data_IF_228588582784
#
_entry.id   IF_228588582784
#
_cell.length_a   1.000
_cell.length_b   1.000
_cell.length_c   1.000
_cell.angle_alpha   90.00
_cell.angle_beta   90.00
_cell.angle_gamma   90.00
#
_symmetry.space_group_name_H-M   'P 1'
#
loop_
_entity.id
_entity.type
_entity.pdbx_description
1 polymer ?
#
# COMPACT_ATOMS: atom_id res chain seq x y z
N UNK A 1 22.56 -6.97 15.16
CA UNK A 1 22.40 -7.70 13.57
C UNK A 1 21.28 -8.93 13.53
N UNK A 2 20.68 -9.32 12.94
CA UNK A 2 19.96 -10.69 12.56
C UNK A 2 20.05 -11.52 11.24
N UNK A 3 20.54 -12.43 11.20
CA UNK A 3 20.29 -13.18 9.98
C UNK A 3 19.10 -12.99 9.65
N UNK A 4 18.34 -12.79 8.39
CA UNK A 4 17.18 -12.99 7.79
C UNK A 4 16.79 -14.56 7.51
N UNK A 5 15.79 -15.43 7.83
CA UNK A 5 15.56 -16.43 7.32
C UNK A 5 15.18 -16.70 5.63
N UNK A 6 15.71 -17.59 5.53
CA UNK A 6 15.63 -17.85 3.48
C UNK A 6 14.21 -17.70 3.11
N UNK A 7 13.04 -18.30 3.67
CA UNK A 7 11.60 -17.72 3.52
C UNK A 7 11.38 -16.37 3.05
N UNK A 8 12.07 -15.90 4.22
CA UNK A 8 11.94 -14.24 4.42
C UNK A 8 12.60 -13.59 3.61
N UNK A 9 13.71 -14.06 3.02
CA UNK A 9 14.50 -13.28 2.01
C UNK A 9 13.70 -13.39 0.53
N UNK A 10 13.61 -14.81 0.10
CA UNK A 10 12.23 -15.18 -1.26
C UNK A 10 11.25 -14.48 -1.27
N UNK A 11 10.20 -14.27 0.02
CA UNK A 11 9.31 -13.58 0.19
C UNK A 11 9.31 -12.30 -0.54
N UNK A 12 10.53 -11.42 0.33
CA UNK A 12 10.58 -10.00 0.52
C UNK A 12 11.14 -9.76 -1.57
N UNK A 13 12.01 -11.14 -2.28
CA UNK A 13 12.18 -10.61 -3.54
C UNK A 13 11.48 -11.33 -4.64
N UNK A 14 10.23 -11.88 -3.93
CA UNK A 14 9.53 -12.37 -4.85
C UNK A 14 7.93 -11.48 -4.91
N UNK A 15 7.85 -10.42 -3.84
CA UNK A 15 6.89 -9.36 -4.00
C UNK A 15 7.00 -8.66 -5.14
N UNK A 16 6.19 -8.00 -5.92
CA UNK A 16 5.80 -7.39 -6.95
C UNK A 16 6.78 -5.74 -6.47
N UNK A 17 6.93 -4.75 -7.34
CA UNK A 17 6.91 -3.33 -7.44
C UNK A 17 5.53 -2.54 -8.18
N UNK A 18 4.72 -3.30 -7.66
CA UNK A 18 2.98 -2.68 -8.17
C UNK A 18 2.26 -3.06 -7.10
N UNK A 19 1.41 -1.50 -6.83
CA UNK A 19 0.31 -1.77 -5.91
C UNK A 19 -0.75 -2.95 -6.41
N UNK A 20 -1.34 -3.54 -5.30
CA UNK A 20 -2.05 -5.44 -5.74
C UNK A 20 -2.95 -4.67 -6.12
N UNK A 21 -3.64 -3.33 -5.85
CA UNK A 21 -5.12 -3.11 -6.28
C UNK A 21 -5.37 -2.31 -8.08
N UNK A 22 -5.87 -3.18 -8.74
CA UNK A 22 -5.98 -2.77 -9.87
C UNK A 22 -6.92 -1.24 -9.82
N UNK A 23 -7.35 -0.59 -9.27
CA UNK A 23 -8.10 0.72 -9.04
C UNK A 23 -7.35 1.79 -9.33
N UNK A 24 -6.09 1.79 -7.91
CA UNK A 24 -5.20 2.57 -7.85
C UNK A 24 -4.17 2.44 -9.27
N UNK A 25 -3.79 0.71 -9.41
CA UNK A 25 -3.25 0.93 -11.04
C UNK A 25 -3.76 1.67 -12.20
N UNK A 26 -5.24 1.21 -12.46
CA UNK A 26 -6.04 2.08 -13.27
C UNK A 26 -5.38 3.67 -13.03
N UNK A 27 -6.20 4.15 -12.11
CA UNK A 27 -5.56 5.52 -11.52
C UNK A 27 -4.27 6.18 -12.22
N UNK A 28 -3.40 5.44 -11.52
CA UNK A 28 -2.04 6.00 -12.23
C UNK A 28 -2.27 5.67 -13.71
N UNK A 29 -2.55 4.80 -14.11
CA UNK A 29 -2.34 4.81 -15.48
C UNK A 29 -3.29 6.04 -16.24
N UNK A 30 -3.84 6.31 -15.96
CA UNK A 30 -4.96 7.06 -16.12
C UNK A 30 -4.54 8.55 -15.99
N UNK A 31 -3.91 8.56 -14.91
CA UNK A 31 -3.29 9.98 -14.38
C UNK A 31 -2.31 9.81 -13.15
N UNK A 32 -1.01 9.88 -14.61
CA UNK A 32 0.43 9.41 -13.83
C UNK A 32 0.71 10.35 -12.98
N UNK A 33 0.15 11.66 -12.99
CA UNK A 33 0.80 13.16 -11.82
C UNK A 33 -0.08 12.14 -10.37
N UNK A 34 -0.94 11.35 -10.15
CA UNK A 34 -1.88 11.44 -9.31
C UNK A 34 -2.48 12.44 -8.81
N UNK A 35 -2.70 13.67 -9.30
CA UNK A 35 -3.46 14.89 -8.81
C UNK A 35 -4.70 15.24 -9.66
N UNK A 36 -5.64 15.42 -8.62
CA UNK A 36 -6.62 15.40 -9.27
C UNK A 36 -6.94 16.58 -9.41
N UNK A 37 -8.05 16.96 -10.80
CA UNK A 37 -8.67 18.28 -11.07
C UNK A 37 -9.19 18.66 -10.26
N UNK A 38 -9.39 19.95 -11.39
CA UNK A 38 -10.58 21.18 -10.33
C UNK A 38 -11.32 20.16 -9.95
N UNK A 39 -12.54 19.49 -10.80
CA UNK A 39 -13.73 18.69 -10.76
C UNK A 39 -13.62 17.94 -9.63
N UNK A 40 -12.63 16.90 -9.65
CA UNK A 40 -12.51 15.72 -8.97
C UNK A 40 -11.84 16.19 -7.43
N UNK A 41 -11.33 18.07 -7.64
CA UNK A 41 -11.40 18.06 -5.94
C UNK A 41 -12.39 18.56 -5.40
N UNK A 42 -13.97 18.61 -5.85
CA UNK A 42 -15.06 18.55 -5.66
C UNK A 42 -15.61 17.34 -4.84
N UNK A 43 -15.17 15.93 -5.20
CA UNK A 43 -15.78 15.08 -4.86
C UNK A 43 -14.57 14.31 -3.76
N UNK A 44 -14.92 14.66 -2.38
CA UNK A 44 -14.09 14.28 -1.23
C UNK A 44 -13.75 12.83 -2.02
N UNK A 45 -14.28 11.85 -2.01
CA UNK A 45 -14.16 10.61 -2.21
C UNK A 45 -12.99 10.37 -3.31
N UNK A 46 -13.02 11.28 -4.41
CA UNK A 46 -12.13 10.61 -5.30
C UNK A 46 -10.87 11.44 -5.03
N UNK A 47 -10.81 12.82 -3.96
CA UNK A 47 -9.77 13.24 -3.71
C UNK A 47 -9.03 12.40 -2.32
N UNK A 48 -9.56 11.26 -1.55
CA UNK A 48 -9.20 10.49 -0.82
C UNK A 48 -8.17 9.34 -1.42
N UNK A 49 -8.94 9.09 -2.81
CA UNK A 49 -9.05 8.09 -3.60
C UNK A 49 -7.42 8.18 -4.09
N UNK A 50 -6.96 9.42 -4.92
CA UNK A 50 -5.97 10.15 -4.96
C UNK A 50 -4.80 10.05 -3.92
N UNK A 51 -5.12 10.52 -2.44
CA UNK A 51 -4.05 10.25 -1.32
C UNK A 51 -3.80 8.72 -1.14
N UNK A 52 -4.42 7.93 -1.41
CA UNK A 52 -4.55 6.43 -1.02
C UNK A 52 -3.92 6.11 -2.22
N UNK A 53 -3.80 6.46 -3.52
CA UNK A 53 -3.11 6.00 -4.59
C UNK A 53 -1.62 6.50 -4.16
N UNK A 54 -1.59 7.87 -4.26
CA UNK A 54 0.08 8.47 -3.86
C UNK A 54 1.08 7.71 -3.19
N UNK A 55 -0.01 7.48 -1.39
CA UNK A 55 0.54 6.78 -0.41
C UNK A 55 1.30 5.26 -1.16
N UNK A 56 0.78 4.74 -1.06
CA UNK A 56 0.64 2.91 -2.04
C UNK A 56 2.02 3.18 -2.57
N UNK A 57 2.32 4.27 -4.07
CA UNK A 57 3.08 4.06 -4.88
C UNK A 57 4.16 4.71 -3.96
N UNK A 58 4.16 5.48 -3.05
CA UNK A 58 5.81 5.96 -2.36
C UNK A 58 6.23 4.96 -1.73
N UNK A 59 5.09 3.93 -1.02
CA UNK A 59 5.39 2.75 0.29
C UNK A 59 5.75 2.14 -0.80
N UNK A 60 5.78 1.66 -2.07
CA UNK A 60 5.99 0.46 -3.40
C UNK A 60 7.49 1.06 -3.32
N UNK A 61 7.80 2.29 -3.86
CA UNK A 61 9.05 2.81 -4.03
C UNK A 61 10.17 2.44 -2.91
N UNK A 62 9.99 2.88 -1.20
CA UNK A 62 10.48 2.19 -0.55
C UNK A 62 10.79 1.05 -0.71
N UNK A 63 9.82 0.53 -0.37
CA UNK A 63 9.79 -1.16 -0.66
C UNK A 63 11.03 -1.99 -1.66
N UNK A 64 10.71 -1.24 -2.71
CA UNK A 64 11.70 -1.56 -4.26
C UNK A 64 13.01 -1.40 -3.87
N UNK A 65 13.28 0.03 -3.16
CA UNK A 65 14.86 -0.14 -2.63
C UNK A 65 15.29 -0.93 -1.82
N UNK A 66 14.64 -1.18 -0.91
CA UNK A 66 15.04 -1.91 -0.05
C UNK A 66 14.97 -3.39 -0.21
N UNK A 67 14.11 -3.83 -1.87
CA UNK A 67 14.53 -4.94 -2.39
C UNK A 67 15.84 -5.33 -3.11
N UNK A 68 16.17 -3.62 -3.70
CA UNK A 68 17.59 -3.90 -4.37
C UNK A 68 18.60 -3.44 -3.39
N UNK A 69 18.53 -3.51 -2.50
CA UNK A 69 19.61 -3.54 -1.23
C UNK A 69 19.50 -4.69 -0.85
N UNK A 70 18.42 -5.72 -0.60
CA UNK A 70 18.47 -7.09 -0.10
C UNK A 70 19.11 -7.90 -1.51
N UNK A 71 18.49 -7.78 -2.60
CA UNK A 71 19.33 -7.99 -3.73
C UNK A 71 20.94 -8.50 -4.14
N UNK A 72 21.74 -7.15 -3.59
CA UNK A 72 22.27 -6.68 -3.01
C UNK A 72 23.42 -7.35 -2.20
N UNK A 73 23.22 -7.39 -1.35
CA UNK A 73 23.60 -8.02 -0.22
C UNK A 73 23.78 -9.52 -0.09
N UNK A 74 22.70 -9.95 -0.48
CA UNK A 74 22.80 -11.92 -1.12
C UNK A 74 23.40 -12.41 -2.16
N UNK A 75 23.04 -11.58 -3.18
CA UNK A 75 24.44 -11.46 -3.59
C UNK A 75 25.96 -12.01 -3.71
N UNK A 76 26.69 -10.77 -2.16
CA UNK A 76 27.41 -10.51 -1.85
C UNK A 76 27.81 -11.87 -0.71
N UNK A 77 26.72 -11.51 -0.01
CA UNK A 77 27.20 -12.95 0.90
C UNK A 77 26.25 -14.01 1.33
N UNK A 78 25.64 -14.43 0.28
CA UNK A 78 24.94 -15.49 0.29
C UNK A 78 23.56 -15.18 1.42
N UNK A 79 23.97 -14.52 2.53
CA UNK A 79 22.37 -14.19 3.12
C UNK A 79 22.24 -12.42 3.37
N UNK A 80 21.40 -12.16 4.11
CA UNK A 80 20.54 -11.03 4.47
C UNK A 80 20.88 -10.64 6.05
N UNK A 81 21.72 -9.69 6.88
CA UNK A 81 21.67 -9.12 8.06
C UNK A 81 20.92 -8.13 7.81
N UNK A 82 20.29 -7.64 9.02
CA UNK A 82 19.01 -6.64 9.32
C UNK A 82 19.13 -6.46 10.34
N UNK A 83 19.02 -4.74 11.05
CA UNK A 83 18.93 -4.37 12.38
C UNK A 83 18.10 -5.03 13.50
N UNK A 84 18.32 -5.31 14.84
CA UNK A 84 17.49 -5.98 16.00
C UNK A 84 16.24 -5.55 15.34
N UNK A 85 16.35 -4.24 15.20
CA UNK A 85 14.19 -3.87 15.58
C UNK A 85 13.65 -4.02 14.33
N UNK A 86 14.45 -4.24 12.92
CA UNK A 86 13.75 -4.94 11.93
C UNK A 86 11.98 -5.15 11.91
N UNK A 87 12.16 -6.71 12.72
CA UNK A 87 10.69 -7.17 12.85
C UNK A 87 9.57 -6.17 13.80
N UNK A 88 10.44 -5.32 14.85
CA UNK A 88 9.81 -4.45 15.45
C UNK A 88 9.14 -3.52 14.37
N UNK A 89 10.27 -2.48 13.37
CA UNK A 89 9.86 -1.87 12.27
C UNK A 89 8.74 -2.15 11.74
N UNK A 90 8.85 -3.72 10.89
CA UNK A 90 8.06 -4.07 9.81
C UNK A 90 6.72 -3.82 10.52
N UNK A 91 6.65 -4.53 11.73
CA UNK A 91 5.18 -4.76 12.65
C UNK A 91 4.82 -3.36 13.04
N UNK A 92 5.56 -2.50 13.61
CA UNK A 92 5.28 -1.17 13.68
C UNK A 92 4.71 -0.42 11.84
N UNK A 93 5.16 -0.87 10.99
CA UNK A 93 4.77 -0.19 9.54
C UNK A 93 3.22 -0.87 8.87
N UNK A 94 3.20 -2.25 9.50
CA UNK A 94 1.99 -2.59 9.32
C UNK A 94 0.67 -1.99 10.23
N UNK A 95 1.08 -2.31 11.14
CA UNK A 95 0.43 -0.92 12.04
C UNK A 95 0.07 -0.07 11.95
N UNK A 96 0.90 0.91 11.80
CA UNK A 96 0.53 2.32 11.02
C UNK A 96 -0.52 2.44 9.76
N UNK A 97 -0.02 1.27 8.79
CA UNK A 97 -0.51 1.34 7.65
C UNK A 97 -1.96 0.67 7.41
N UNK A 98 -2.25 0.04 8.75
CA UNK A 98 -3.56 -0.62 9.25
C UNK A 98 -4.46 0.73 9.73
N UNK A 99 -3.63 1.52 10.70
CA UNK A 99 -3.93 2.85 11.65
C UNK A 99 -4.38 4.05 10.77
N UNK A 100 -3.51 4.26 9.63
CA UNK A 100 -3.80 4.84 8.92
C UNK A 100 -5.56 4.53 7.83
N UNK A 101 -5.78 2.90 7.68
CA UNK A 101 -6.66 2.73 6.63
C UNK A 101 -7.96 2.90 7.58
N UNK A 102 -8.09 2.73 8.64
CA UNK A 102 -9.21 2.76 9.85
C UNK A 102 -8.95 4.35 9.97
N UNK A 103 -7.99 5.05 10.03
CA UNK A 103 -8.52 6.79 10.36
C UNK A 103 -9.10 7.25 8.85
N UNK A 104 -8.55 6.58 7.86
CA UNK A 104 -9.02 7.17 6.41
C UNK A 104 -10.33 6.90 6.44
N UNK A 105 -10.78 5.50 6.62
CA UNK A 105 -12.58 5.14 6.35
C UNK A 105 -13.14 5.57 7.63
N UNK A 106 -12.47 6.13 9.14
CA UNK A 106 -13.15 6.14 10.33
C UNK A 106 -14.96 7.18 10.34
N UNK A 107 -14.53 8.02 9.30
CA UNK A 107 -15.71 9.09 8.54
C UNK A 107 -16.57 8.51 7.84
N UNK A 108 -16.56 7.32 7.46
CA UNK A 108 -17.18 6.60 6.11
C UNK A 108 -17.85 5.56 7.24
N UNK A 109 -19.32 5.49 6.90
CA UNK A 109 -20.26 4.78 7.08
C UNK A 109 -20.16 3.29 6.65
N UNK A 110 -19.15 2.88 7.21
CA UNK A 110 -18.99 1.13 5.89
C UNK A 110 -20.77 0.24 6.36
N UNK A 111 -21.31 0.69 7.75
CA UNK A 111 -22.35 0.24 7.97
C UNK A 111 -23.98 0.71 7.10
N UNK A 112 -23.77 1.89 6.59
CA UNK A 112 -25.27 1.64 5.82
C UNK A 112 -24.60 1.44 4.40
N UNK A 113 -26.01 0.38 4.40
CA UNK A 113 -26.31 0.03 2.85
C UNK A 113 -27.40 0.60 2.40
N UNK A 114 -27.57 2.01 2.66
CA UNK A 114 -28.74 2.68 1.63
C UNK A 114 -28.49 2.59 0.56
N UNK A 115 -29.59 2.25 -0.39
CA UNK A 115 -29.46 1.60 -1.94
C UNK A 115 -29.21 3.41 -2.39
N UNK A 116 -28.61 4.06 -2.15
CA UNK A 116 -28.51 5.32 -2.87
C UNK A 116 -27.27 6.17 -3.61
N UNK A 117 -26.02 4.77 -3.41
CA UNK A 117 -24.86 4.80 -4.44
C UNK A 117 -24.31 3.53 -4.16
N UNK A 118 -24.21 3.07 -5.95
CA UNK A 118 -23.91 1.24 -6.00
C UNK A 118 -22.21 2.20 -6.10
N UNK A 119 -21.77 2.86 -6.35
CA UNK A 119 -20.20 3.26 -6.19
C UNK A 119 -19.82 3.19 -4.94
N UNK A 120 -20.35 4.01 -3.55
CA UNK A 120 -20.13 3.89 -2.79
C UNK A 120 -19.95 2.36 -2.01
N UNK A 121 -21.09 2.01 -2.34
CA UNK A 121 -21.13 -0.09 -2.37
C UNK A 121 -20.53 -0.38 -2.74
N UNK A 122 -20.32 -0.57 -4.46
CA UNK A 122 -18.48 -1.03 -4.76
C UNK A 122 -17.40 -0.87 -3.93
N UNK A 123 -17.04 -0.02 -4.02
CA UNK A 123 -15.84 0.23 -3.07
C UNK A 123 -15.86 -0.49 -2.18
N UNK A 124 -16.85 0.47 -0.90
CA UNK A 124 -17.10 -0.76 0.64
C UNK A 124 -17.02 -1.93 0.06
N UNK A 125 -17.26 -2.85 -0.96
CA UNK A 125 -17.59 -4.57 -1.45
C UNK A 125 -15.74 -4.43 -1.90
N UNK A 126 -14.94 -3.64 -2.26
CA UNK A 126 -13.82 -3.72 -2.84
C UNK A 126 -12.68 -3.72 -1.87
N UNK A 127 -12.71 -2.44 -0.99
CA UNK A 127 -11.85 -1.93 0.16
C UNK A 127 -11.96 -3.12 0.97
N UNK A 128 -13.32 -3.73 1.65
CA UNK A 128 -13.35 -5.18 1.95
C UNK A 128 -12.27 -6.17 1.67
N UNK A 129 -12.07 -6.61 0.21
CA UNK A 129 -11.42 -7.35 -0.86
C UNK A 129 -9.75 -6.61 -1.39
N UNK A 130 -9.85 -5.50 -0.70
CA UNK A 130 -8.54 -5.31 -0.86
C UNK A 130 -7.13 -6.29 -0.24
N UNK A 131 -7.63 -6.70 0.89
CA UNK A 131 -7.13 -7.68 1.62
C UNK A 131 -7.80 -8.54 2.24
#
# INVERSE_FOLDING_TARGET
MWRLPQEEVDWILSQSNEPVDPEIRALKHANPSLVPSPEEEKDDFTVLLYKCARQCYEDEEKFAKFQAWVRCEYASKGFVEVGYDYFGERAEAFRLSDEARDEVFKDWDLSSDSEDDEACKLVKRKVRSFF
#
